data_IF_635278125459
#
_entry.id   IF_635278125459
#
_cell.length_a   1.000
_cell.length_b   1.000
_cell.length_c   1.000
_cell.angle_alpha   90.00
_cell.angle_beta   90.00
_cell.angle_gamma   90.00
#
_symmetry.space_group_name_H-M   'P 1'
#
loop_
_entity.id
_entity.type
_entity.pdbx_description
1 polymer ?
#
# COMPACT_ATOMS: atom_id res chain seq x y z
N UNK A 1 -17.06 12.30 13.68
CA UNK A 1 -16.24 11.36 12.44
C UNK A 1 -15.96 11.58 11.18
N UNK A 2 -14.97 11.42 10.71
CA UNK A 2 -15.32 11.27 9.19
C UNK A 2 -14.94 9.70 9.12
N UNK A 3 -15.59 9.35 7.77
CA UNK A 3 -15.62 7.82 7.59
C UNK A 3 -14.50 7.40 6.88
N UNK A 4 -14.14 5.92 7.02
CA UNK A 4 -13.02 6.05 6.43
C UNK A 4 -12.75 6.30 4.58
N UNK A 5 -13.94 6.14 4.06
CA UNK A 5 -15.16 6.93 2.68
C UNK A 5 -14.40 8.42 2.35
N UNK A 6 -14.59 9.39 3.63
CA UNK A 6 -14.37 10.45 3.64
C UNK A 6 -13.15 10.65 3.73
N UNK A 7 -12.15 10.18 4.49
CA UNK A 7 -10.30 9.88 4.34
C UNK A 7 -10.30 10.19 3.17
N UNK A 8 -10.43 8.92 2.60
CA UNK A 8 -10.07 8.51 1.22
C UNK A 8 -10.54 9.60 0.27
N UNK A 9 -11.66 10.17 0.39
CA UNK A 9 -11.95 10.85 -1.14
C UNK A 9 -11.35 12.41 -0.79
N UNK A 10 -11.00 13.02 0.39
CA UNK A 10 -9.97 13.67 0.82
C UNK A 10 -8.13 13.25 0.02
N UNK A 11 -7.78 12.15 0.49
CA UNK A 11 -6.36 11.56 -0.03
C UNK A 11 -6.87 11.57 -1.44
N UNK A 12 -7.75 11.17 -1.92
CA UNK A 12 -7.87 11.29 -3.59
C UNK A 12 -7.54 12.73 -4.63
N UNK A 13 -8.36 13.94 -3.73
CA UNK A 13 -8.43 15.22 -3.78
C UNK A 13 -7.08 15.97 -3.55
N UNK A 14 -6.49 15.77 -2.51
CA UNK A 14 -5.03 15.97 -2.31
C UNK A 14 -4.37 15.90 -3.22
N UNK A 15 -3.98 14.47 -3.86
CA UNK A 15 -2.92 13.69 -4.09
C UNK A 15 -3.14 14.44 -5.50
N UNK A 16 -5.03 14.25 -6.52
CA UNK A 16 -4.71 15.31 -7.70
C UNK A 16 -4.67 16.48 -7.92
N UNK A 17 -4.45 17.26 -6.70
CA UNK A 17 -3.89 18.64 -6.63
C UNK A 17 -2.78 18.79 -6.60
N UNK A 18 -1.78 17.67 -6.47
CA UNK A 18 -0.42 17.64 -6.50
C UNK A 18 0.17 17.18 -4.99
N UNK A 19 -0.73 17.60 -4.15
CA UNK A 19 -0.27 17.48 -2.47
C UNK A 19 -0.19 16.23 -1.95
N UNK A 20 0.78 15.45 -2.19
CA UNK A 20 0.73 13.99 -2.38
C UNK A 20 1.13 14.05 -0.53
N UNK A 21 2.14 15.06 -0.19
CA UNK A 21 2.70 15.12 1.20
C UNK A 21 1.56 14.91 2.51
N UNK A 22 0.62 16.00 1.78
CA UNK A 22 -0.66 16.20 3.07
C UNK A 22 -1.73 15.00 2.33
N UNK A 23 -1.80 14.71 1.53
CA UNK A 23 -2.51 13.22 1.02
C UNK A 23 -2.78 12.19 1.97
N UNK A 24 -0.74 11.76 2.22
CA UNK A 24 -0.63 10.77 2.78
C UNK A 24 -1.33 11.26 4.58
N UNK A 25 -1.29 12.62 5.43
CA UNK A 25 -1.49 12.51 6.41
C UNK A 25 -3.25 12.43 6.62
N UNK A 26 -4.00 12.30 5.52
CA UNK A 26 -5.32 12.18 5.66
C UNK A 26 -5.59 10.53 5.61
N UNK A 27 -4.89 9.41 4.96
CA UNK A 27 -4.96 8.32 5.65
C UNK A 27 -4.15 7.44 6.58
N UNK A 28 -3.44 8.37 7.12
CA UNK A 28 -3.04 8.55 8.43
C UNK A 28 -4.01 8.09 9.54
N UNK A 29 -4.58 9.61 8.93
CA UNK A 29 -5.71 9.58 9.89
C UNK A 29 -6.96 8.39 9.78
N UNK A 30 -7.07 7.89 8.83
CA UNK A 30 -7.44 6.53 8.52
C UNK A 30 -7.51 5.75 9.49
N UNK A 31 -6.56 5.35 9.19
CA UNK A 31 -5.79 4.15 9.50
C UNK A 31 -5.72 4.12 11.89
N UNK A 32 -5.52 5.49 11.67
CA UNK A 32 -5.93 5.70 13.50
C UNK A 32 -6.91 5.45 13.77
N UNK A 33 -7.80 5.51 13.02
CA UNK A 33 -9.47 4.94 13.42
C UNK A 33 -9.76 3.70 13.07
N UNK A 34 -9.20 3.10 11.62
CA UNK A 34 -8.94 1.93 11.41
C UNK A 34 -7.83 1.23 11.26
N UNK A 35 -6.93 0.32 12.13
CA UNK A 35 -5.78 0.13 11.49
C UNK A 35 -6.16 -1.13 10.80
N UNK A 36 -6.79 -1.92 10.54
CA UNK A 36 -7.28 -2.73 9.14
C UNK A 36 -7.88 -2.16 8.01
N UNK A 37 -7.77 -1.49 7.96
CA UNK A 37 -8.74 -0.50 6.27
C UNK A 37 -7.34 -0.67 5.23
N UNK A 38 -7.39 -2.11 4.33
CA UNK A 38 -6.27 -2.20 3.69
C UNK A 38 -6.19 -1.45 2.57
N UNK A 39 -7.26 -1.06 1.82
CA UNK A 39 -7.29 0.21 1.15
C UNK A 39 -6.39 1.36 1.40
N UNK A 40 -6.80 2.32 1.99
CA UNK A 40 -5.67 2.98 2.56
C UNK A 40 -3.92 2.44 2.96
N UNK A 41 -3.96 1.02 3.59
CA UNK A 41 -2.28 0.86 3.34
C UNK A 41 -2.06 0.71 1.88
N UNK A 42 -2.94 0.21 0.96
CA UNK A 42 -2.50 -0.09 -0.45
C UNK A 42 -2.01 1.46 -1.01
N UNK A 43 -2.80 2.22 -0.64
CA UNK A 43 -2.67 3.51 -0.97
C UNK A 43 -1.50 3.69 -0.50
N UNK A 44 -1.04 3.82 0.81
CA UNK A 44 -0.09 4.78 1.40
C UNK A 44 0.96 4.07 0.82
N UNK A 45 1.26 2.61 0.25
CA UNK A 45 2.62 2.58 0.17
C UNK A 45 3.06 2.42 -1.22
N UNK A 46 2.11 2.62 -2.08
CA UNK A 46 2.33 3.75 -3.31
C UNK A 46 2.63 5.30 -3.30
N UNK A 47 2.20 5.63 -2.59
CA UNK A 47 2.24 7.48 -1.70
C UNK A 47 4.00 7.85 -1.25
N UNK A 48 4.14 6.78 -0.05
CA UNK A 48 5.07 6.42 -0.02
C UNK A 48 6.54 6.43 -0.94
N UNK A 49 6.52 5.36 -2.03
CA UNK A 49 7.09 4.95 -3.22
C UNK A 49 7.51 6.06 -3.53
N UNK A 50 6.28 6.87 -3.76
CA UNK A 50 6.73 8.19 -4.85
C UNK A 50 7.18 9.40 -3.95
N UNK A 51 6.87 9.20 -2.75
CA UNK A 51 8.08 10.04 -1.62
C UNK A 51 8.96 9.96 -1.34
N UNK A 52 9.62 8.45 -2.04
CA UNK A 52 11.05 8.13 -1.50
C UNK A 52 11.23 7.35 0.00
N UNK A 53 10.32 7.09 0.08
CA UNK A 53 9.77 6.75 1.92
C UNK A 53 9.56 5.39 1.80
N UNK A 54 10.97 4.89 1.15
CA UNK A 54 10.89 2.83 0.71
C UNK A 54 10.13 2.30 2.17
N UNK A 55 11.11 2.58 3.00
CA UNK A 55 10.74 1.66 4.38
C UNK A 55 9.39 1.59 4.62
N UNK A 56 8.71 3.36 4.95
CA UNK A 56 7.08 3.24 5.28
C UNK A 56 5.91 2.23 3.79
N UNK A 57 6.62 2.44 2.71
CA UNK A 57 6.14 2.25 1.54
C UNK A 57 5.71 0.47 2.17
N UNK A 58 6.91 -0.16 2.81
CA UNK A 58 6.91 -1.57 2.28
C UNK A 58 6.12 -2.10 3.68
N UNK A 59 6.22 -1.20 4.61
CA UNK A 59 5.52 -1.49 6.09
C UNK A 59 4.32 -1.78 5.67
N UNK A 60 3.88 -0.65 4.97
CA UNK A 60 2.16 -0.66 4.50
C UNK A 60 1.76 -2.23 3.57
N UNK A 61 2.96 -1.91 2.71
CA UNK A 61 2.45 -3.11 1.75
C UNK A 61 2.17 -4.66 2.20
N UNK A 62 3.36 -4.76 3.36
CA UNK A 62 3.16 -6.09 3.90
C UNK A 62 2.18 -6.42 4.85
N UNK A 63 1.40 -5.15 5.65
CA UNK A 63 0.56 -5.05 6.23
C UNK A 63 -1.06 -5.45 5.32
N UNK A 64 -0.86 -5.02 4.04
CA UNK A 64 -2.11 -5.52 2.79
C UNK A 64 -1.73 -6.94 2.49
N UNK A 65 -0.61 -8.09 2.60
CA UNK A 65 -0.35 -8.79 2.55
C UNK A 65 -0.53 -9.94 3.84
N UNK A 66 -0.49 -9.14 4.76
CA UNK A 66 -0.86 -9.79 5.98
C UNK A 66 -2.26 -9.75 5.85
N UNK A 67 -3.03 -8.51 5.66
CA UNK A 67 -4.73 -8.64 5.63
C UNK A 67 -5.05 -9.71 4.44
N UNK A 68 -4.22 -9.48 3.26
CA UNK A 68 -5.15 -10.48 2.26
C UNK A 68 -3.95 -11.27 1.86
N UNK A 69 -4.08 -12.49 3.02
CA UNK A 69 -2.87 -13.29 2.42
C UNK A 69 -3.21 -14.02 1.60
N UNK A 70 -4.40 -14.33 0.76
CA UNK A 70 -4.71 -15.29 -0.41
C UNK A 70 -4.88 -14.41 -1.60
N UNK A 71 -4.71 -12.98 -1.66
CA UNK A 71 -4.57 -12.07 -2.90
C UNK A 71 -3.48 -11.77 -4.03
N UNK A 72 -3.46 -12.54 -4.96
CA UNK A 72 -2.47 -12.73 -5.54
C UNK A 72 -1.57 -11.25 -5.68
N UNK A 73 -2.77 -10.18 -6.12
CA UNK A 73 -2.21 -8.91 -6.42
C UNK A 73 -1.42 -7.98 -5.29
N UNK A 74 -2.18 -8.11 -3.74
CA UNK A 74 -1.74 -7.54 -3.20
C UNK A 74 0.27 -8.78 -2.95
N UNK A 75 0.86 -9.36 -3.34
CA UNK A 75 2.35 -10.03 -3.66
C UNK A 75 2.63 -9.26 -4.68
N UNK A 76 1.72 -9.30 -5.91
CA UNK A 76 2.23 -8.71 -7.04
C UNK A 76 2.78 -6.61 -7.02
N UNK A 77 1.94 -6.43 -6.23
CA UNK A 77 1.89 -4.77 -5.74
C UNK A 77 3.40 -4.69 -4.64
N UNK A 78 3.60 -5.71 -3.68
CA UNK A 78 4.58 -5.91 -2.85
C UNK A 78 5.72 -6.23 -3.63
N UNK A 79 5.75 -7.00 -4.96
CA UNK A 79 7.01 -6.92 -5.54
C UNK A 79 7.57 -5.22 -6.22
N UNK A 80 6.85 -4.67 -6.78
CA UNK A 80 6.70 -3.39 -7.01
C UNK A 80 7.58 -2.69 -6.39
N UNK A 81 6.96 -2.70 -5.01
CA UNK A 81 7.28 -2.02 -3.34
C UNK A 81 8.95 -2.15 -3.35
N UNK A 82 8.95 -3.34 -3.26
CA UNK A 82 10.50 -4.10 -3.17
C UNK A 82 11.60 -3.37 -4.25
N UNK A 83 10.96 -3.81 -5.77
CA UNK A 83 11.98 -3.07 -6.51
C UNK A 83 12.72 -1.94 -6.40
N UNK A 84 11.05 -0.80 -5.73
CA UNK A 84 11.05 0.43 -5.95
C UNK A 84 12.69 0.67 -4.78
N UNK A 85 12.64 0.28 -3.98
CA UNK A 85 13.17 -0.21 -3.01
C UNK A 85 14.65 -0.61 -3.18
N UNK A 86 14.80 -1.18 -4.08
CA UNK A 86 16.26 -1.77 -4.57
C UNK A 86 16.65 -3.35 -4.51
N UNK A 87 15.26 -3.99 -3.66
CA UNK A 87 15.11 -5.18 -3.01
C UNK A 87 15.07 -5.97 -3.89
N UNK A 88 15.63 -6.57 -4.81
CA UNK A 88 15.68 -6.97 -5.78
C UNK A 88 14.85 -8.97 -5.22
N UNK A 89 15.81 -9.45 -4.27
CA UNK A 89 15.47 -10.79 -4.25
C UNK A 89 14.44 -10.96 -3.15
N UNK A 90 14.19 -9.84 -2.17
CA UNK A 90 12.41 -9.84 -1.92
C UNK A 90 11.23 -9.64 -2.54
N UNK A 91 11.78 -8.70 -3.88
CA UNK A 91 10.60 -8.48 -5.32
C UNK A 91 10.66 -9.83 -5.68
N UNK A 92 11.58 -10.38 -6.06
CA UNK A 92 11.56 -11.70 -6.71
C UNK A 92 10.44 -12.64 -5.71
N UNK A 93 10.66 -12.75 -5.10
CA UNK A 93 10.20 -13.56 -3.70
C UNK A 93 8.50 -13.39 -3.52
N UNK A 94 8.51 -12.25 -3.64
CA UNK A 94 6.49 -11.68 -3.50
C UNK A 94 6.57 -12.16 -5.23
N UNK A 95 7.15 -11.92 -6.17
CA UNK A 95 6.34 -12.23 -7.31
C UNK A 95 6.07 -13.58 -7.77
N UNK A 96 6.59 -14.52 -7.04
CA UNK A 96 6.73 -16.03 -6.56
C UNK A 96 5.50 -16.24 -6.59
N UNK A 97 5.21 -15.56 -4.84
CA UNK A 97 4.17 -15.84 -3.87
C UNK A 97 2.98 -15.23 -5.18
N UNK A 98 2.46 -14.37 -5.32
CA UNK A 98 1.64 -13.84 -6.36
C UNK A 98 1.58 -15.23 -7.44
N UNK A 99 2.28 -15.67 -8.25
CA UNK A 99 2.32 -16.87 -9.17
C UNK A 99 1.70 -17.82 -8.23
N UNK A 100 2.65 -18.56 -7.09
CA UNK A 100 1.95 -19.79 -6.56
C UNK A 100 -0.03 -19.38 -6.11
N UNK A 101 -0.07 -18.00 -5.86
CA UNK A 101 -1.69 -17.85 -5.31
C UNK A 101 -2.57 -18.05 -6.71
N UNK A 102 -2.20 -17.54 -7.68
CA UNK A 102 -3.10 -17.45 -8.73
C UNK A 102 -2.70 -19.01 -9.63
N UNK A 103 -2.12 -19.70 -9.00
CA UNK A 103 -1.90 -21.21 -10.13
C UNK A 103 -3.08 -21.79 -9.12
N UNK A 104 -3.32 -21.49 -8.04
CA UNK A 104 -4.42 -22.41 -6.87
C UNK A 104 -5.81 -21.64 -7.54
N UNK A 105 -6.02 -20.87 -7.58
CA UNK A 105 -7.74 -20.19 -8.32
C UNK A 105 -8.29 -21.15 -9.58
#
# INVERSE_FOLDING_TARGET
>A
MPTNEEFYREYERLKDAGNLADAVAELEKALAQDPNYALAHSALAVAYGRLGKHDDAIKHGLKVCELEPNEPFSFTAMSVTFQRAGKILEAEDAMARARTLQAQR
#
